data_IF_277516288423
#
_entry.id   IF_277516288423
#
_cell.length_a   1.000
_cell.length_b   1.000
_cell.length_c   1.000
_cell.angle_alpha   90.00
_cell.angle_beta   90.00
_cell.angle_gamma   90.00
#
_symmetry.space_group_name_H-M   'P 1'
#
loop_
_entity.id
_entity.type
_entity.pdbx_description
1 polymer ?
#
# COMPACT_ATOMS: atom_id res chain seq x y z
N UNK A 1 20.54 -21.96 14.46
CA UNK A 1 19.51 -20.78 14.72
C UNK A 1 19.60 -20.31 13.21
N UNK A 2 18.13 -20.15 12.98
CA UNK A 2 17.76 -19.12 11.96
C UNK A 2 17.53 -17.76 12.16
N UNK A 3 18.24 -17.28 11.54
CA UNK A 3 18.60 -15.32 11.77
C UNK A 3 17.46 -14.76 10.94
N UNK A 4 16.56 -14.03 11.96
CA UNK A 4 16.04 -13.69 11.33
C UNK A 4 16.34 -11.89 11.49
N UNK A 5 16.51 -11.54 10.10
CA UNK A 5 17.12 -10.08 9.45
C UNK A 5 15.96 -9.46 9.48
N UNK A 6 15.51 -8.19 9.82
CA UNK A 6 14.50 -7.31 9.38
C UNK A 6 15.33 -7.02 8.08
N UNK A 7 14.44 -6.49 7.13
CA UNK A 7 14.55 -6.06 5.67
C UNK A 7 15.47 -4.44 5.88
N UNK A 8 16.42 -4.51 6.26
CA UNK A 8 17.20 -3.03 5.63
C UNK A 8 17.70 -3.18 4.93
N UNK A 9 18.23 -4.39 3.98
CA UNK A 9 19.12 -3.69 2.75
C UNK A 9 18.59 -4.17 1.26
N UNK A 10 18.09 -3.68 0.61
CA UNK A 10 17.40 -4.61 -0.72
C UNK A 10 18.71 -5.16 -1.51
N UNK A 11 20.03 -5.42 -1.48
CA UNK A 11 20.37 -6.21 -1.79
C UNK A 11 20.82 -7.64 -1.23
N UNK A 12 20.89 -7.65 0.59
CA UNK A 12 20.56 -8.84 1.05
C UNK A 12 19.50 -9.56 0.71
N UNK A 13 18.21 -8.72 0.66
CA UNK A 13 17.13 -9.37 0.53
C UNK A 13 16.82 -10.17 -0.66
N UNK A 14 17.53 -10.04 -1.44
CA UNK A 14 17.10 -10.66 -3.11
C UNK A 14 18.43 -11.68 -2.89
N UNK A 15 19.46 -11.63 -2.73
CA UNK A 15 20.71 -13.11 -2.16
C UNK A 15 19.46 -14.24 -1.32
N UNK A 16 18.75 -13.24 -0.22
CA UNK A 16 18.15 -14.47 0.44
C UNK A 16 16.78 -14.94 -0.09
N UNK A 17 16.29 -14.50 -1.46
CA UNK A 17 15.25 -14.83 -2.24
C UNK A 17 15.94 -16.12 -3.42
N UNK A 18 17.26 -15.55 -3.88
CA UNK A 18 17.76 -16.70 -4.85
C UNK A 18 18.62 -18.13 -3.81
N UNK A 19 18.77 -18.08 -2.60
CA UNK A 19 19.36 -19.34 -1.37
C UNK A 19 17.91 -19.73 -1.53
N UNK A 20 16.62 -18.99 -0.96
CA UNK A 20 15.29 -20.37 -1.16
C UNK A 20 14.99 -21.34 -2.43
N UNK A 21 15.74 -20.45 -2.96
CA UNK A 21 15.23 -21.90 -4.81
C UNK A 21 16.67 -22.33 -4.61
N UNK A 22 17.49 -22.35 -3.93
CA UNK A 22 18.58 -23.85 -3.75
C UNK A 22 18.02 -24.36 -2.39
N UNK A 23 16.89 -24.35 -2.18
CA UNK A 23 16.44 -24.99 -0.94
C UNK A 23 17.30 -24.97 0.23
N UNK A 24 17.87 -23.76 0.67
CA UNK A 24 18.63 -24.05 2.34
C UNK A 24 18.00 -23.07 2.75
N UNK A 25 16.92 -21.95 2.47
CA UNK A 25 16.60 -21.51 3.47
C UNK A 25 14.58 -21.11 3.29
N UNK A 26 14.04 -20.68 4.22
CA UNK A 26 12.75 -20.74 5.04
C UNK A 26 12.56 -19.32 5.08
N UNK A 27 11.70 -18.47 4.02
CA UNK A 27 11.82 -16.95 4.84
C UNK A 27 10.47 -16.79 5.20
N UNK A 28 10.36 -16.24 6.84
CA UNK A 28 9.02 -16.02 7.79
C UNK A 28 8.90 -14.33 7.37
N UNK A 29 7.79 -13.68 7.06
CA UNK A 29 7.34 -12.43 6.81
C UNK A 29 5.83 -12.33 6.34
N UNK A 30 5.56 -11.23 6.36
CA UNK A 30 4.17 -10.84 5.61
C UNK A 30 4.01 -10.87 4.37
N UNK A 31 3.17 -11.66 3.80
CA UNK A 31 3.00 -11.95 2.61
C UNK A 31 2.97 -10.71 1.12
N UNK A 32 2.23 -9.98 1.85
CA UNK A 32 2.24 -8.90 0.34
C UNK A 32 3.68 -8.12 0.37
N UNK A 33 4.09 -7.64 1.73
CA UNK A 33 5.47 -7.29 1.50
C UNK A 33 6.66 -7.93 0.86
N UNK A 34 6.59 -9.57 0.88
CA UNK A 34 7.75 -10.56 0.31
C UNK A 34 7.56 -10.25 -0.95
N UNK A 35 5.81 -10.70 -1.63
CA UNK A 35 4.99 -10.72 -2.42
C UNK A 35 5.78 -9.02 -3.93
N UNK A 36 5.42 -7.99 -2.84
CA UNK A 36 6.05 -7.33 -3.84
C UNK A 36 7.71 -6.87 -3.82
N UNK A 37 8.14 -7.21 -2.57
CA UNK A 37 9.94 -7.28 -2.89
C UNK A 37 10.54 -8.28 -4.06
N UNK A 38 9.86 -9.23 -3.94
CA UNK A 38 9.93 -10.64 -4.22
C UNK A 38 10.14 -10.02 -6.16
N UNK A 39 9.08 -9.65 -6.85
CA UNK A 39 8.94 -9.30 -8.19
C UNK A 39 9.00 -7.81 -8.21
N UNK A 40 8.95 -7.11 -7.66
CA UNK A 40 9.56 -5.55 -8.01
C UNK A 40 10.98 -5.00 -7.95
N UNK A 41 11.42 -5.47 -6.97
CA UNK A 41 12.99 -4.95 -6.29
C UNK A 41 13.74 -6.51 -7.00
N UNK A 42 13.30 -7.53 -6.70
CA UNK A 42 14.61 -8.67 -7.62
C UNK A 42 14.37 -8.66 -8.96
N UNK A 43 13.04 -8.26 -9.30
CA UNK A 43 12.99 -8.79 -11.19
C UNK A 43 12.88 -10.55 -11.03
N UNK A 44 12.12 -11.36 -9.86
CA UNK A 44 12.17 -12.78 -10.38
C UNK A 44 11.00 -13.12 -11.15
N UNK A 45 11.28 -13.84 -11.86
CA UNK A 45 10.62 -14.16 -13.06
C UNK A 45 9.24 -14.98 -12.01
N UNK A 46 8.10 -15.17 -13.33
CA UNK A 46 6.73 -15.80 -12.69
C UNK A 46 7.39 -17.14 -12.57
N UNK A 47 8.27 -17.52 -13.35
CA UNK A 47 8.49 -19.57 -13.12
C UNK A 47 9.28 -19.47 -12.09
N UNK A 48 10.26 -19.00 -11.78
CA UNK A 48 10.96 -18.62 -10.11
C UNK A 48 9.69 -18.57 -9.15
N UNK A 49 8.54 -17.48 -9.30
CA UNK A 49 7.86 -17.23 -8.18
C UNK A 49 6.86 -18.47 -8.11
N UNK A 50 6.44 -19.19 -9.19
CA UNK A 50 5.79 -20.25 -9.25
C UNK A 50 6.40 -21.78 -8.10
N UNK A 51 7.84 -21.42 -8.17
CA UNK A 51 8.58 -22.76 -7.13
C UNK A 51 8.60 -22.36 -5.29
N UNK A 52 7.72 -21.25 -5.19
CA UNK A 52 8.21 -21.11 -3.96
C UNK A 52 6.98 -21.58 -3.50
N UNK A 53 6.78 -22.30 -2.37
CA UNK A 53 5.55 -23.10 -1.77
C UNK A 53 5.22 -22.25 -0.78
N UNK A 54 4.13 -21.30 -0.53
CA UNK A 54 3.43 -20.32 0.28
C UNK A 54 3.04 -21.15 1.23
N UNK A 55 3.54 -21.68 2.07
CA UNK A 55 2.89 -22.04 3.57
C UNK A 55 1.88 -20.94 4.62
N UNK A 56 1.16 -21.00 4.02
CA UNK A 56 -0.16 -19.62 4.60
C UNK A 56 -0.66 -20.83 5.73
N UNK A 57 0.48 -20.38 6.63
CA UNK A 57 0.27 -21.00 8.23
C UNK A 57 -0.29 -19.55 9.00
N UNK A 58 -0.75 -19.40 9.60
CA UNK A 58 -1.58 -18.36 10.50
C UNK A 58 -1.03 -18.58 11.73
N UNK A 59 0.40 -18.51 11.64
CA UNK A 59 1.15 -18.37 12.96
C UNK A 59 1.40 -17.09 13.52
N UNK A 60 0.92 -16.14 12.89
CA UNK A 60 0.92 -14.64 13.09
C UNK A 60 -0.59 -14.18 13.46
N UNK A 61 -1.77 -15.14 13.50
CA UNK A 61 -3.59 -14.54 13.15
C UNK A 61 -3.44 -13.83 12.16
N UNK A 62 -4.71 -13.20 12.06
CA UNK A 62 -5.01 -12.24 10.58
C UNK A 62 -4.31 -11.23 10.74
N UNK A 63 -3.49 -11.04 9.60
CA UNK A 63 -2.68 -9.65 9.82
C UNK A 63 -3.72 -8.51 9.31
N UNK A 64 -3.79 -7.38 10.30
CA UNK A 64 -4.74 -6.21 10.06
C UNK A 64 -3.61 -4.78 10.07
N UNK A 65 -3.85 -4.49 9.20
CA UNK A 65 -3.09 -2.86 8.40
C UNK A 65 -4.46 -1.90 9.07
N UNK A 66 -3.72 -1.36 10.19
CA UNK A 66 -5.03 0.21 10.59
C UNK A 66 -3.92 0.74 10.36
N UNK A 67 -4.92 2.46 10.27
CA UNK A 67 -4.11 3.59 10.22
C UNK A 67 -4.21 4.40 11.53
N UNK A 68 -3.02 4.42 12.64
CA UNK A 68 -3.34 4.54 14.09
C UNK A 68 -3.66 6.34 13.91
N UNK A 69 -4.89 6.81 14.57
CA UNK A 69 -4.87 8.13 14.46
C UNK A 69 -4.79 8.19 16.07
N UNK A 70 -4.32 10.01 16.30
CA UNK A 70 -4.87 10.60 17.46
C UNK A 70 -6.00 10.51 17.96
N UNK A 71 -6.54 9.44 19.62
CA UNK A 71 -7.46 9.29 20.01
C UNK A 71 -8.69 10.81 20.33
N UNK A 72 -8.55 11.90 19.57
CA UNK A 72 -8.60 13.42 19.62
C UNK A 72 -9.37 13.52 18.35
N UNK A 73 -9.04 13.18 17.10
CA UNK A 73 -9.04 13.55 15.71
C UNK A 73 -10.03 13.31 15.40
N UNK A 74 -11.02 14.26 15.09
CA UNK A 74 -12.73 14.37 15.12
C UNK A 74 -13.06 13.87 13.35
N UNK A 75 -11.83 13.40 12.52
CA UNK A 75 -12.29 12.71 11.27
C UNK A 75 -12.07 11.63 11.41
N UNK A 76 -11.68 10.60 12.18
CA UNK A 76 -11.54 9.41 12.40
C UNK A 76 -12.53 8.41 11.86
N UNK A 77 -13.74 9.09 12.49
CA UNK A 77 -14.91 8.43 12.16
C UNK A 77 -14.88 8.39 10.37
N UNK A 78 -15.06 9.84 9.99
CA UNK A 78 -15.13 9.97 8.80
C UNK A 78 -14.24 9.54 7.57
N UNK A 79 -12.70 8.88 7.88
CA UNK A 79 -11.85 8.56 7.20
C UNK A 79 -12.38 7.26 7.19
N UNK A 80 -12.91 6.42 7.92
CA UNK A 80 -13.05 4.99 8.69
C UNK A 80 -14.00 5.14 7.62
N UNK A 81 -15.47 5.63 7.66
CA UNK A 81 -15.84 5.48 6.52
C UNK A 81 -15.39 5.64 5.02
N UNK A 82 -14.65 6.51 4.84
CA UNK A 82 -14.05 6.58 3.87
C UNK A 82 -13.59 5.20 2.87
N UNK A 83 -12.50 5.04 3.99
CA UNK A 83 -11.94 3.50 3.79
C UNK A 83 -12.81 2.64 2.99
N UNK A 84 -13.96 2.28 3.74
CA UNK A 84 -14.82 0.93 4.29
C UNK A 84 -15.48 1.27 2.57
N UNK A 85 -15.61 2.48 2.24
CA UNK A 85 -16.25 2.50 1.00
C UNK A 85 -15.71 2.73 -0.49
N UNK A 86 -14.06 2.61 -0.31
CA UNK A 86 -13.03 2.16 -0.83
C UNK A 86 -12.91 1.06 -1.40
N UNK A 87 -13.02 0.00 0.00
CA UNK A 87 -13.09 -1.45 0.35
C UNK A 87 -14.18 -1.92 -0.56
N UNK A 88 -15.48 -1.09 -0.13
CA UNK A 88 -16.79 -2.12 -0.71
C UNK A 88 -16.56 -1.72 -2.24
N UNK A 89 -16.58 -0.67 -2.76
CA UNK A 89 -15.99 -0.42 -4.08
C UNK A 89 -15.07 -1.07 -5.13
N UNK A 90 -14.51 -2.24 -4.46
CA UNK A 90 -13.14 -3.25 -4.94
C UNK A 90 -12.02 -2.02 -5.37
N UNK A 91 -12.33 -0.54 -4.94
CA UNK A 91 -11.01 -0.02 -5.77
C UNK A 91 -9.45 -0.44 -4.94
N UNK A 92 -9.94 -0.67 -3.50
CA UNK A 92 -8.25 -0.69 -2.77
C UNK A 92 -8.09 -2.34 -3.53
N UNK A 93 -8.96 -3.06 -3.78
CA UNK A 93 -8.19 -4.60 -4.15
C UNK A 93 -7.93 -4.12 -5.80
N UNK A 94 -8.39 -3.37 -6.66
CA UNK A 94 -8.08 -3.51 -7.95
C UNK A 94 -6.69 -2.65 -7.56
N UNK A 95 -6.54 -1.33 -7.17
CA UNK A 95 -5.34 -0.67 -7.00
C UNK A 95 -3.95 -1.58 -6.71
N UNK A 96 -4.18 -2.59 -5.38
CA UNK A 96 -3.27 -3.73 -5.27
C UNK A 96 -2.94 -4.64 -6.59
N UNK A 97 -3.80 -5.36 -7.33
CA UNK A 97 -3.27 -5.71 -8.65
C UNK A 97 -3.30 -5.10 -9.58
N UNK A 98 -3.19 -4.12 -9.48
CA UNK A 98 -2.67 -3.02 -10.70
C UNK A 98 -1.40 -3.15 -10.46
N UNK A 99 -0.79 -2.39 -8.90
CA UNK A 99 0.59 -2.14 -8.60
C UNK A 99 1.34 -3.07 -8.58
N UNK A 100 1.04 -4.12 -8.43
CA UNK A 100 1.19 -5.85 -8.00
C UNK A 100 1.61 -6.75 -9.85
N UNK A 101 0.69 -6.45 -10.66
CA UNK A 101 0.80 -7.19 -12.39
C UNK A 101 1.08 -6.18 -13.09
N UNK A 102 1.22 -5.18 -13.34
CA UNK A 102 2.09 -3.87 -13.42
C UNK A 102 3.39 -4.14 -13.61
N UNK A 103 4.04 -4.53 -12.67
CA UNK A 103 5.35 -4.89 -11.81
C UNK A 103 6.04 -6.77 -12.65
N UNK A 104 5.08 -7.51 -11.99
CA UNK A 104 5.16 -8.58 -12.07
C UNK A 104 4.80 -9.35 -14.14
N UNK A 105 4.17 -8.67 -14.67
CA UNK A 105 4.13 -9.01 -15.79
C UNK A 105 5.09 -8.45 -16.93
N UNK A 106 5.42 -7.37 -16.92
CA UNK A 106 6.47 -6.68 -17.89
C UNK A 106 5.65 -6.71 -19.51
N UNK A 107 4.80 -7.06 -19.70
CA UNK A 107 4.19 -7.60 -20.92
C UNK A 107 2.57 -7.43 -20.89
N UNK A 108 1.74 -6.59 -21.36
CA UNK A 108 0.58 -6.62 -21.43
C UNK A 108 -0.34 -7.19 -19.93
N UNK A 109 -1.09 -6.32 -20.18
CA UNK A 109 -2.27 -6.19 -18.90
C UNK A 109 -3.03 -7.11 -19.09
N UNK A 110 -2.71 -8.43 -18.35
CA UNK A 110 -4.45 -9.45 -19.18
C UNK A 110 -5.21 -9.14 -17.92
N UNK A 111 -6.25 -8.44 -18.30
CA UNK A 111 -7.40 -7.39 -17.75
C UNK A 111 -7.47 -8.24 -17.03
N UNK A 112 -7.63 -8.44 -15.52
CA UNK A 112 -8.28 -9.13 -14.32
C UNK A 112 -9.50 -8.46 -14.40
N UNK A 113 -10.48 -9.23 -14.37
CA UNK A 113 -11.92 -8.89 -14.63
C UNK A 113 -12.45 -8.73 -13.33
N UNK A 114 -12.13 -7.29 -12.40
CA UNK A 114 -12.39 -6.90 -11.55
C UNK A 114 -13.91 -6.22 -11.74
N UNK A 115 -14.91 -7.38 -10.84
CA UNK A 115 -15.89 -6.45 -11.13
C UNK A 115 -16.22 -5.26 -10.20
N UNK A 116 -15.95 -4.00 -10.49
CA UNK A 116 -15.97 -3.26 -10.02
C UNK A 116 -17.71 -2.85 -9.64
N UNK A 117 -17.92 -2.92 -8.46
CA UNK A 117 -19.04 -2.44 -7.94
C UNK A 117 -19.15 -0.88 -8.17
N UNK A 118 -20.29 -0.68 -9.78
CA UNK A 118 -20.44 1.17 -9.77
C UNK A 118 -20.56 1.81 -8.71
N UNK A 119 -19.06 2.54 -8.43
CA UNK A 119 -19.34 3.57 -7.16
C UNK A 119 -20.26 4.55 -7.72
N UNK A 120 -21.43 4.85 -6.72
CA UNK A 120 -22.46 5.89 -6.88
C UNK A 120 -21.86 7.35 -6.75
N UNK A 121 -21.57 8.42 -7.35
CA UNK A 121 -21.00 9.38 -7.05
C UNK A 121 -21.03 10.43 -6.01
N UNK A 122 -22.28 10.02 -5.41
CA UNK A 122 -23.09 10.34 -4.10
C UNK A 122 -22.16 9.75 -2.83
N UNK A 123 -20.88 8.47 -2.84
CA UNK A 123 -20.50 8.31 -1.82
C UNK A 123 -19.08 8.79 -1.96
N UNK A 124 -18.95 9.56 -2.99
CA UNK A 124 -17.44 9.89 -3.44
C UNK A 124 -17.96 11.36 -3.27
N UNK A 125 -18.99 12.24 -2.75
CA UNK A 125 -19.00 13.61 -2.92
C UNK A 125 -18.11 14.24 -1.04
N UNK A 126 -18.19 13.02 -0.11
CA UNK A 126 -18.16 13.13 1.60
C UNK A 126 -16.26 13.30 1.40
N UNK A 127 -15.43 12.45 0.91
CA UNK A 127 -14.47 12.35 0.81
C UNK A 127 -13.34 13.74 -0.12
N UNK A 128 -14.46 14.13 -1.26
CA UNK A 128 -13.82 15.26 -1.64
C UNK A 128 -14.40 16.74 -1.23
N UNK A 129 -15.73 16.28 -0.72
CA UNK A 129 -15.58 17.85 -0.18
C UNK A 129 -14.64 17.84 1.27
N UNK A 130 -14.35 16.97 2.07
CA UNK A 130 -13.27 16.95 2.71
C UNK A 130 -11.44 17.45 2.17
N UNK A 131 -11.61 16.96 1.25
CA UNK A 131 -9.79 17.44 -0.22
C UNK A 131 -10.18 19.07 0.07
N UNK A 132 -11.44 19.56 -0.70
CA UNK A 132 -11.75 20.67 -0.94
C UNK A 132 -11.34 21.24 0.11
N UNK A 133 -12.17 21.40 1.38
CA UNK A 133 -11.57 21.87 2.80
C UNK A 133 -10.27 22.07 3.23
N UNK A 134 -9.30 20.60 2.71
CA UNK A 134 -7.93 20.69 3.46
C UNK A 134 -7.27 21.66 2.29
N UNK A 135 -7.59 21.62 1.21
CA UNK A 135 -6.80 22.60 0.12
C UNK A 135 -7.02 23.95 0.19
N UNK A 136 -8.37 24.31 0.62
CA UNK A 136 -8.64 25.62 0.79
C UNK A 136 -7.82 26.28 1.70
N UNK A 137 -8.07 25.24 3.11
CA UNK A 137 -7.00 25.32 4.59
C UNK A 137 -5.50 25.60 4.39
N UNK A 138 -5.22 25.02 3.23
CA UNK A 138 -3.57 25.20 3.02
C UNK A 138 -3.74 26.43 2.36
N UNK A 139 -4.23 26.46 1.77
CA UNK A 139 -4.12 28.31 0.62
C UNK A 139 -4.38 29.37 1.37
N UNK A 140 -5.17 28.96 2.41
CA UNK A 140 -5.27 30.38 3.30
C UNK A 140 -3.90 30.24 4.15
N UNK A 141 -3.46 29.29 4.89
CA UNK A 141 -2.36 29.00 5.65
C UNK A 141 -1.07 29.68 4.63
N UNK A 142 -0.86 29.57 3.59
CA UNK A 142 -0.16 29.48 2.76
C UNK A 142 -0.12 31.09 2.14
N UNK A 143 -1.17 32.10 1.92
CA UNK A 143 -1.84 33.48 1.69
C UNK A 143 -0.87 34.23 3.12
N UNK A 144 -2.07 33.72 4.27
CA UNK A 144 -1.02 34.25 5.55
C UNK A 144 0.61 34.30 5.62
N UNK A 145 1.05 33.27 5.55
CA UNK A 145 2.50 33.29 5.46
C UNK A 145 3.18 34.18 4.57
N UNK A 146 2.51 34.32 3.04
CA UNK A 146 3.09 35.32 2.15
C UNK A 146 3.07 36.60 2.63
N UNK A 147 2.05 37.04 3.47
CA UNK A 147 1.46 38.14 3.80
C UNK A 147 2.60 38.73 5.37
N UNK A 148 2.73 38.08 5.96
CA UNK A 148 4.01 37.77 6.95
C UNK A 148 5.13 37.96 6.65
N UNK A 149 5.71 37.14 5.14
CA UNK A 149 6.87 37.16 5.34
C UNK A 149 7.00 38.84 4.15
N UNK A 150 6.00 39.58 3.51
CA UNK A 150 6.02 40.87 3.37
C UNK A 150 6.10 42.05 4.00
N UNK A 151 5.97 41.68 5.21
CA UNK A 151 5.79 42.82 6.12
C UNK A 151 6.68 42.82 7.31
N UNK A 152 7.70 42.65 6.92
CA UNK A 152 8.89 42.32 7.77
C UNK A 152 8.87 44.00 8.80
N UNK A 153 8.60 43.43 9.70
CA UNK A 153 8.72 44.40 11.06
C UNK A 153 9.95 45.50 10.84
N UNK A 154 9.41 46.62 10.82
CA UNK A 154 10.30 47.80 11.08
C UNK A 154 10.69 47.77 12.68
#
# INVERSE_FOLDING_TARGET
MPRFSPFETDVETCSFFQEMFHGKLALIGEWTTMRFVFYSKCNLTQEQGNQVQVLMNPIFGTQMHFWPTKDSYFLTEEFSKGISVLRESGLIFYWQNVELDYKISGTGIEKTNVKFKTMSINKLILPLTLLFMGITAAFLVFLSELRRRKSPEH
#
